data_IF_798971805897
#
_entry.id   IF_798971805897
#
_cell.length_a   1.000
_cell.length_b   1.000
_cell.length_c   1.000
_cell.angle_alpha   90.00
_cell.angle_beta   90.00
_cell.angle_gamma   90.00
#
_symmetry.space_group_name_H-M   'P 1'
#
loop_
_entity.id
_entity.type
_entity.pdbx_description
1 polymer ?
#
# COMPACT_ATOMS: atom_id res chain seq x y z
N UNK A 1 -3.48 -0.03 -0.91
CA UNK A 1 -4.43 0.36 0.55
C UNK A 1 -3.71 -0.82 1.54
N UNK A 2 -3.91 -1.88 1.27
CA UNK A 2 -3.46 -2.98 2.22
C UNK A 2 -2.22 -3.34 3.31
N UNK A 3 -1.31 -2.86 1.96
CA UNK A 3 0.16 -2.83 1.99
C UNK A 3 0.92 -1.38 1.19
N UNK A 4 1.25 -0.76 1.74
CA UNK A 4 3.04 0.20 1.52
C UNK A 4 3.96 -0.08 1.63
N UNK A 5 4.70 1.21 0.97
CA UNK A 5 6.32 1.41 1.74
C UNK A 5 6.32 2.71 2.77
N UNK A 6 4.82 2.64 3.62
CA UNK A 6 5.01 3.44 4.97
C UNK A 6 5.09 3.28 6.23
N UNK A 7 5.46 1.61 6.22
CA UNK A 7 6.06 0.86 7.38
C UNK A 7 7.17 0.42 7.15
N UNK A 8 8.09 0.50 8.15
CA UNK A 8 9.48 -0.55 7.92
C UNK A 8 9.15 -1.82 7.12
N UNK A 9 9.94 -2.71 6.85
CA UNK A 9 9.83 -4.33 6.39
C UNK A 9 9.46 -5.26 7.44
N UNK A 10 8.71 -5.78 6.96
CA UNK A 10 8.51 -7.04 7.96
C UNK A 10 9.26 -8.17 7.59
N UNK A 11 9.49 -8.68 8.85
CA UNK A 11 10.88 -9.42 8.86
C UNK A 11 9.75 -11.02 8.69
N UNK A 12 9.62 -11.72 7.35
CA UNK A 12 8.67 -12.85 6.81
C UNK A 12 10.03 -13.24 6.12
N UNK A 13 8.92 -14.89 6.39
CA UNK A 13 9.39 -15.85 5.46
C UNK A 13 8.09 -15.97 4.35
N UNK A 14 8.27 -15.77 3.02
CA UNK A 14 7.58 -15.75 1.93
C UNK A 14 7.83 -16.52 0.93
N UNK A 15 7.11 -16.91 0.24
CA UNK A 15 6.65 -18.13 -0.85
C UNK A 15 5.57 -17.57 -1.88
N UNK A 16 6.49 -17.21 -3.28
CA UNK A 16 5.84 -16.18 -3.87
C UNK A 16 6.23 -17.10 -5.51
N UNK A 17 5.44 -17.40 -6.30
CA UNK A 17 5.89 -18.14 -7.60
C UNK A 17 6.13 -16.58 -8.66
N UNK A 18 7.49 -16.71 -9.04
CA UNK A 18 7.75 -16.01 -10.16
C UNK A 18 7.58 -16.31 -11.65
N UNK A 19 7.05 -17.38 -12.03
CA UNK A 19 6.41 -17.67 -13.46
C UNK A 19 4.80 -17.56 -12.78
N UNK A 20 3.82 -17.20 -13.92
CA UNK A 20 2.16 -17.53 -13.53
C UNK A 20 2.07 -18.79 -13.70
N UNK A 21 0.66 -19.20 -13.42
CA UNK A 21 0.50 -21.02 -12.80
C UNK A 21 0.16 -20.58 -14.56
N UNK A 22 -0.39 -21.50 -15.45
CA UNK A 22 -1.17 -21.41 -16.67
C UNK A 22 -1.86 -23.04 -16.17
N UNK A 23 -3.61 -23.24 -15.61
CA UNK A 23 -4.22 -24.05 -15.60
C UNK A 23 -4.83 -24.50 -16.39
N UNK A 24 -5.08 -25.62 -16.79
CA UNK A 24 -5.78 -25.92 -17.87
C UNK A 24 -7.48 -25.47 -17.86
N UNK A 25 -8.14 -25.22 -18.60
CA UNK A 25 -9.71 -24.61 -18.30
C UNK A 25 -10.08 -23.52 -17.54
N UNK A 26 -9.26 -23.53 -16.53
CA UNK A 26 -9.39 -22.34 -15.57
C UNK A 26 -8.80 -20.71 -16.22
N UNK A 27 -7.33 -20.91 -16.92
CA UNK A 27 -6.28 -19.78 -17.19
C UNK A 27 -7.18 -19.48 -18.62
N UNK A 28 -8.03 -20.28 -19.63
CA UNK A 28 -8.88 -20.31 -20.73
C UNK A 28 -9.56 -19.17 -20.24
N UNK A 29 -10.12 -18.73 -19.46
CA UNK A 29 -11.10 -17.67 -18.76
C UNK A 29 -9.92 -16.78 -17.58
N UNK A 30 -9.56 -16.75 -17.22
CA UNK A 30 -9.15 -16.18 -16.19
C UNK A 30 -7.84 -15.71 -16.18
N UNK A 31 -6.98 -16.32 -17.13
CA UNK A 31 -5.47 -15.67 -18.09
C UNK A 31 -4.60 -16.56 -17.01
N UNK A 32 -3.06 -16.21 -16.99
CA UNK A 32 -2.08 -16.24 -16.10
C UNK A 32 -3.07 -16.00 -14.83
N UNK A 33 -2.74 -16.88 -13.24
CA UNK A 33 -3.08 -16.93 -12.33
C UNK A 33 -1.36 -16.53 -11.17
N UNK A 34 -1.27 -15.59 -10.88
CA UNK A 34 -0.60 -15.50 -9.62
C UNK A 34 -0.74 -15.98 -8.35
N UNK A 35 0.41 -16.11 -7.59
CA UNK A 35 -0.21 -16.43 -5.74
C UNK A 35 1.16 -16.18 -5.44
N UNK A 36 1.17 -15.57 -3.85
CA UNK A 36 1.96 -14.57 -2.99
C UNK A 36 1.72 -15.02 -1.65
N UNK A 37 2.48 -15.42 -0.96
CA UNK A 37 2.08 -15.42 0.40
C UNK A 37 2.84 -15.87 1.13
N UNK A 38 3.12 -14.56 2.57
CA UNK A 38 4.29 -13.83 3.36
C UNK A 38 3.61 -15.00 4.93
N UNK A 39 4.34 -15.29 6.30
CA UNK A 39 4.19 -15.17 7.08
C UNK A 39 4.85 -14.53 7.73
N UNK A 40 5.25 -13.44 8.83
CA UNK A 40 5.50 -12.68 9.30
C UNK A 40 5.89 -12.21 11.02
N UNK A 41 6.54 -11.63 11.46
CA UNK A 41 6.36 -10.79 12.33
C UNK A 41 5.78 -9.65 13.22
N UNK A 42 5.24 -8.62 13.36
CA UNK A 42 5.07 -7.36 13.74
C UNK A 42 5.95 -6.83 14.37
N UNK A 43 6.42 -5.98 14.69
CA UNK A 43 7.47 -5.38 15.77
C UNK A 43 6.47 -4.05 16.14
N UNK A 44 6.93 -3.64 17.68
CA UNK A 44 6.75 -2.49 18.28
C UNK A 44 5.01 -2.37 18.59
N UNK A 45 4.35 -3.79 18.46
CA UNK A 45 3.31 -3.81 19.33
C UNK A 45 3.28 -3.87 20.74
N UNK A 46 2.20 -3.84 21.71
CA UNK A 46 2.07 -3.74 22.86
C UNK A 46 0.99 -4.94 23.09
N UNK A 47 0.20 -4.33 22.19
CA UNK A 47 -1.34 -5.07 22.97
C UNK A 47 -1.82 -5.83 21.74
N UNK A 48 -1.22 -7.21 21.05
CA UNK A 48 -0.71 -7.89 21.90
C UNK A 48 0.49 -7.64 22.13
N UNK A 49 1.62 -8.11 22.69
CA UNK A 49 3.16 -8.04 22.26
C UNK A 49 3.49 -9.00 21.46
N UNK A 50 4.27 -9.00 20.37
CA UNK A 50 4.92 -9.77 18.90
C UNK A 50 3.94 -10.53 18.55
N UNK A 51 2.54 -9.90 17.95
CA UNK A 51 1.83 -10.49 17.06
C UNK A 51 2.42 -11.01 15.87
N UNK A 52 1.71 -12.05 14.95
CA UNK A 52 2.06 -12.62 13.59
C UNK A 52 1.31 -12.14 12.57
N UNK A 53 2.18 -11.70 11.61
CA UNK A 53 1.17 -11.51 10.39
C UNK A 53 1.23 -12.89 9.44
N UNK A 54 -0.22 -13.16 8.92
CA UNK A 54 0.15 -14.03 7.82
C UNK A 54 -0.80 -13.07 6.65
N UNK A 55 -0.15 -13.26 5.11
CA UNK A 55 -0.61 -12.55 4.24
C UNK A 55 -0.71 -13.32 2.98
N UNK A 56 -1.96 -13.60 2.18
CA UNK A 56 -1.99 -13.85 0.85
C UNK A 56 -2.40 -13.21 -0.28
N UNK A 57 -2.00 -13.47 -1.77
CA UNK A 57 -2.86 -12.81 -2.92
C UNK A 57 -2.46 -13.38 -4.26
N UNK A 58 -3.94 -13.55 -4.48
CA UNK A 58 -3.86 -14.43 -5.34
C UNK A 58 -4.65 -12.95 -6.74
N UNK A 59 -3.94 -13.43 -8.30
CA UNK A 59 -4.02 -12.30 -9.04
C UNK A 59 -4.16 -13.43 -10.35
N UNK A 60 -5.23 -12.47 -11.04
CA UNK A 60 -5.46 -13.16 -12.57
C UNK A 60 -5.22 -11.93 -13.90
N UNK A 61 -4.53 -12.22 -14.56
CA UNK A 61 -5.12 -11.32 -16.15
C UNK A 61 -6.09 -12.11 -17.46
N UNK A 62 -7.31 -11.98 -16.72
CA UNK A 62 -8.51 -12.35 -18.03
C UNK A 62 -7.94 -11.82 -19.05
N UNK A 63 -7.63 -10.62 -19.34
CA UNK A 63 -7.60 -10.59 -21.12
C UNK A 63 -5.96 -9.21 -20.82
N UNK A 64 -5.32 -9.07 -21.52
CA UNK A 64 -3.81 -8.61 -21.66
C UNK A 64 -3.44 -7.45 -21.34
N UNK A 65 -4.44 -6.39 -21.08
CA UNK A 65 -4.41 -4.94 -20.63
C UNK A 65 -4.92 -4.40 -19.13
N UNK A 66 -5.38 -5.94 -18.61
CA UNK A 66 -6.31 -6.21 -17.17
C UNK A 66 -5.85 -7.42 -16.42
N UNK A 67 -5.35 -6.79 -15.34
CA UNK A 67 -5.25 -7.66 -14.18
C UNK A 67 -6.40 -7.01 -12.36
N UNK A 68 -6.75 -8.49 -12.33
CA UNK A 68 -7.37 -8.44 -11.13
C UNK A 68 -6.69 -8.81 -9.85
N UNK A 69 -6.92 -8.66 -9.04
CA UNK A 69 -6.20 -9.59 -7.28
C UNK A 69 -7.43 -9.44 -6.30
N UNK A 70 -7.40 -9.82 -5.70
CA UNK A 70 -7.94 -10.15 -4.28
C UNK A 70 -6.44 -10.79 -3.05
N UNK A 71 -6.31 -10.04 -2.01
CA UNK A 71 -5.42 -10.24 -1.25
C UNK A 71 -6.28 -11.16 0.31
N UNK A 72 -5.62 -11.58 0.95
CA UNK A 72 -6.06 -11.43 2.41
C UNK A 72 -4.77 -11.78 2.95
N UNK A 73 -5.00 -11.24 4.21
CA UNK A 73 -4.27 -10.73 5.66
C UNK A 73 -4.92 -11.04 7.42
N UNK A 74 -4.19 -11.58 7.82
CA UNK A 74 -4.55 -12.13 8.81
C UNK A 74 -2.97 -11.23 10.06
N UNK A 75 -3.40 -10.58 11.21
CA UNK A 75 -2.69 -10.63 12.76
C UNK A 75 -3.50 -11.95 13.47
N UNK A 76 -2.86 -12.50 14.07
CA UNK A 76 -3.04 -13.47 15.11
C UNK A 76 -2.09 -13.55 15.95
N UNK A 77 -2.16 -14.09 16.88
CA UNK A 77 -1.32 -14.75 18.07
C UNK A 77 -0.87 -13.49 19.00
N UNK A 78 0.42 -13.25 19.68
CA UNK A 78 0.53 -12.47 20.97
C UNK A 78 0.50 -12.79 22.32
N UNK A 79 1.06 -12.35 22.99
CA UNK A 79 1.26 -12.71 24.39
C UNK A 79 -0.28 -12.83 24.79
N UNK A 80 -0.87 -13.31 25.43
CA UNK A 80 -2.12 -12.90 25.79
C UNK A 80 -3.23 -13.89 25.24
N UNK A 81 -3.17 -14.07 23.91
CA UNK A 81 -4.18 -14.10 23.13
C UNK A 81 -3.98 -15.66 22.55
N UNK A 82 -4.97 -16.05 20.90
CA UNK A 82 -5.05 -17.08 20.92
C UNK A 82 -3.88 -17.46 20.49
N UNK A 83 -3.22 -19.21 20.88
CA UNK A 83 -2.24 -19.41 20.48
C UNK A 83 -1.76 -20.11 18.87
N UNK A 84 -0.90 -19.81 18.79
CA UNK A 84 -0.24 -19.98 17.19
C UNK A 84 -0.24 -21.18 16.97
N UNK A 85 -1.44 -21.63 16.33
CA UNK A 85 -1.58 -23.50 16.08
C UNK A 85 -2.12 -23.46 14.46
N UNK A 86 -2.65 -24.70 14.04
CA UNK A 86 -2.80 -24.93 12.85
C UNK A 86 -4.10 -24.67 12.87
N UNK A 87 -5.39 -24.82 14.09
CA UNK A 87 -6.66 -24.45 13.95
C UNK A 87 -6.76 -22.92 14.22
N UNK A 88 -5.49 -22.10 14.48
CA UNK A 88 -6.09 -20.83 15.26
C UNK A 88 -5.03 -20.36 12.88
N UNK A 89 -4.41 -20.58 12.62
CA UNK A 89 -3.77 -20.62 11.37
C UNK A 89 -5.04 -20.64 10.18
N UNK A 90 -6.05 -21.97 10.12
CA UNK A 90 -7.04 -21.95 9.96
C UNK A 90 -7.94 -21.58 9.70
N UNK A 91 -8.54 -21.28 10.81
CA UNK A 91 -9.44 -20.12 11.07
C UNK A 91 -9.36 -18.97 10.66
N UNK A 92 -8.44 -18.17 10.95
CA UNK A 92 -7.30 -16.51 10.03
C UNK A 92 -7.90 -16.82 9.21
N UNK A 93 -7.28 -17.56 8.30
CA UNK A 93 -7.33 -18.03 6.43
C UNK A 93 -8.96 -18.19 6.24
N UNK A 94 -9.87 -18.97 6.24
CA UNK A 94 -11.34 -19.33 6.44
C UNK A 94 -12.00 -18.54 6.80
N UNK A 95 -12.08 -17.87 7.85
CA UNK A 95 -13.32 -17.55 8.70
C UNK A 95 -13.66 -16.39 7.92
N UNK A 96 -15.04 -16.14 7.64
CA UNK A 96 -15.69 -14.84 7.33
C UNK A 96 -15.90 -13.72 7.45
N UNK A 97 -15.73 -14.10 9.40
CA UNK A 97 -16.07 -12.44 10.25
C UNK A 97 -15.33 -12.53 11.43
N UNK A 98 -15.06 -11.05 12.09
CA UNK A 98 -14.14 -11.39 13.19
C UNK A 98 -15.36 -12.02 14.05
N UNK A 99 -14.92 -12.21 15.42
CA UNK A 99 -15.71 -12.81 16.17
C UNK A 99 -16.07 -11.59 17.46
N UNK A 100 -16.47 -10.53 17.34
CA UNK A 100 -17.13 -9.48 18.22
C UNK A 100 -17.29 -9.94 19.13
N UNK A 101 -18.03 -11.20 19.94
CA UNK A 101 -18.75 -11.52 21.16
C UNK A 101 -17.83 -12.14 22.11
N UNK A 102 -16.56 -13.00 21.19
CA UNK A 102 -15.72 -13.90 22.59
C UNK A 102 -14.38 -12.87 22.96
N UNK A 103 -13.74 -13.38 24.12
CA UNK A 103 -12.62 -13.10 24.55
C UNK A 103 -11.52 -12.62 23.40
N UNK A 104 -10.49 -12.23 23.88
CA UNK A 104 -8.58 -12.29 22.90
C UNK A 104 -8.92 -13.80 22.88
N UNK A 105 -8.90 -14.72 23.62
CA UNK A 105 -8.33 -16.51 23.40
C UNK A 105 -9.45 -17.06 22.63
N UNK A 106 -10.56 -16.16 21.80
CA UNK A 106 -11.55 -17.48 21.03
C UNK A 106 -11.10 -16.41 19.96
N UNK A 107 -11.28 -15.82 19.58
CA UNK A 107 -10.74 -14.75 17.95
C UNK A 107 -9.88 -14.95 17.43
N UNK A 108 -9.87 -15.56 16.41
CA UNK A 108 -8.73 -16.05 15.54
C UNK A 108 -7.38 -14.61 15.00
N UNK A 109 -8.06 -13.70 15.10
CA UNK A 109 -7.07 -12.76 14.65
C UNK A 109 -7.66 -11.35 14.32
N UNK A 110 -7.17 -10.29 13.73
CA UNK A 110 -7.97 -8.96 13.03
C UNK A 110 -7.97 -9.67 11.30
N UNK A 111 -8.57 -9.20 10.58
CA UNK A 111 -8.47 -10.18 9.09
C UNK A 111 -8.74 -8.71 8.38
N UNK A 112 -8.17 -8.71 7.58
CA UNK A 112 -8.17 -7.40 6.40
C UNK A 112 -8.68 -8.42 5.43
N UNK A 113 -9.26 -7.70 4.08
CA UNK A 113 -8.98 -8.13 2.47
C UNK A 113 -9.02 -6.96 1.72
N UNK A 114 -8.65 -7.13 0.66
CA UNK A 114 -8.28 -6.24 -0.66
C UNK A 114 -9.03 -7.14 -1.79
N UNK A 115 -9.01 -6.10 -2.45
CA UNK A 115 -9.50 -6.09 -4.21
C UNK A 115 -8.63 -5.05 -4.67
N UNK A 116 -7.57 -5.14 -5.52
CA UNK A 116 -6.90 -4.26 -6.63
C UNK A 116 -7.44 -4.47 -7.89
N UNK A 117 -7.78 -4.01 -8.89
CA UNK A 117 -7.29 -3.86 -10.30
C UNK A 117 -6.24 -2.99 -10.61
N UNK A 118 -6.19 -3.27 -12.06
CA UNK A 118 -5.20 -2.34 -12.86
C UNK A 118 -5.62 -2.68 -14.59
N UNK A 119 -6.39 -1.31 -15.19
CA UNK A 119 -6.71 -1.46 -16.94
C UNK A 119 -6.20 -0.70 -17.67
N UNK A 120 -5.39 -1.24 -18.16
CA UNK A 120 -4.14 0.17 -19.17
C UNK A 120 -5.69 -0.01 -20.60
N UNK A 121 -5.84 0.82 -20.79
CA UNK A 121 -7.21 1.35 -21.62
C UNK A 121 -6.67 1.33 -23.14
N UNK A 122 -7.49 0.24 -23.96
CA UNK A 122 -7.30 0.07 -25.36
C UNK A 122 -7.12 1.08 -26.41
N UNK A 123 -8.12 1.78 -26.17
CA UNK A 123 -8.75 2.77 -26.61
C UNK A 123 -7.78 4.08 -26.54
N UNK A 124 -7.14 4.56 -26.09
CA UNK A 124 -6.45 5.37 -25.46
C UNK A 124 -4.76 5.30 -26.22
N UNK A 125 -4.29 4.52 -27.04
CA UNK A 125 -3.52 3.97 -27.47
C UNK A 125 -2.69 3.26 -26.07
N UNK A 126 -3.12 2.51 -25.78
CA UNK A 126 -2.55 2.03 -24.40
C UNK A 126 -1.75 3.13 -23.13
N UNK A 127 -1.82 4.09 -23.41
CA UNK A 127 -1.16 5.35 -23.03
C UNK A 127 -1.58 5.65 -21.25
N UNK A 128 -2.93 5.80 -21.19
CA UNK A 128 -4.35 5.85 -20.02
C UNK A 128 -4.13 4.36 -19.23
N UNK A 129 -4.01 4.33 -17.84
CA UNK A 129 -4.11 3.18 -16.74
C UNK A 129 -4.71 3.40 -15.99
N UNK A 130 -5.87 2.93 -15.70
CA UNK A 130 -6.67 3.17 -14.38
C UNK A 130 -6.61 2.01 -13.89
N UNK A 131 -6.92 1.88 -12.39
CA UNK A 131 -6.41 1.18 -10.82
C UNK A 131 -6.82 1.44 -9.74
N UNK A 132 -7.22 0.90 -9.09
CA UNK A 132 -7.49 1.06 -7.56
C UNK A 132 -6.86 -0.16 -6.68
N UNK A 133 -7.21 -0.42 -5.55
CA UNK A 133 -6.68 -0.97 -4.59
C UNK A 133 -7.37 -0.16 -3.31
N UNK A 134 -7.80 -1.60 -2.42
CA UNK A 134 -8.49 -1.42 -1.39
C UNK A 134 -8.47 -2.12 -0.07
N UNK A 135 -9.11 -1.67 0.99
CA UNK A 135 -9.06 -2.38 2.23
C UNK A 135 -10.23 -2.29 2.97
N UNK A 136 -10.74 -3.63 3.34
CA UNK A 136 -11.56 -4.14 4.06
C UNK A 136 -11.36 -4.59 5.29
N UNK A 137 -11.82 -3.80 6.38
CA UNK A 137 -11.70 -4.78 7.84
C UNK A 137 -12.65 -5.48 8.23
N UNK A 138 -12.72 -6.91 8.56
CA UNK A 138 -13.72 -7.46 9.20
C UNK A 138 -14.70 -8.05 7.62
N UNK A 139 -14.70 -7.62 6.71
CA UNK A 139 -15.34 -7.99 5.49
C UNK A 139 -14.69 -9.49 5.12
N UNK A 140 -15.96 -9.97 4.01
CA UNK A 140 -15.39 -11.13 3.41
C UNK A 140 -14.10 -10.31 2.00
N UNK A 141 -14.84 -9.47 1.47
CA UNK A 141 -14.01 -8.56 0.56
C UNK A 141 -14.68 -7.60 0.33
N UNK A 142 -13.67 -6.40 -0.29
CA UNK A 142 -14.38 -4.62 -0.12
C UNK A 142 -15.79 -4.74 -1.19
N UNK A 143 -15.92 -5.36 -1.61
CA UNK A 143 -17.20 -5.24 -2.47
C UNK A 143 -18.45 -6.11 -1.73
N UNK A 144 -18.31 -6.45 -0.47
CA UNK A 144 -19.39 -6.55 0.36
C UNK A 144 -20.04 -6.00 0.69
N UNK A 145 -19.07 -4.81 1.69
CA UNK A 145 -19.27 -3.33 1.82
C UNK A 145 -18.52 -2.28 1.09
N UNK A 146 -18.99 -1.64 -0.37
CA UNK A 146 -18.29 -0.86 -0.87
C UNK A 146 -17.84 0.24 0.51
N UNK A 147 -18.90 1.09 1.28
CA UNK A 147 -18.92 2.18 1.88
C UNK A 147 -17.69 1.86 3.17
N UNK A 148 -17.98 0.93 3.38
CA UNK A 148 -16.76 0.28 4.55
C UNK A 148 -15.53 0.01 4.30
N UNK A 149 -15.38 -0.48 3.52
CA UNK A 149 -13.50 -0.43 2.46
C UNK A 149 -12.91 1.15 2.43
N UNK A 150 -11.67 1.24 2.81
CA UNK A 150 -10.91 2.56 1.64
C UNK A 150 -10.47 1.95 0.79
N UNK A 151 -10.62 2.80 -0.18
CA UNK A 151 -10.37 3.08 -1.56
C UNK A 151 -9.20 3.68 -1.83
N UNK A 152 -8.21 3.36 -2.79
CA UNK A 152 -7.03 4.33 -3.40
C UNK A 152 -7.58 4.09 -5.25
N UNK A 153 -8.42 4.73 -5.63
CA UNK A 153 -8.17 5.25 -7.07
C UNK A 153 -7.67 5.60 -7.68
N UNK A 154 -7.10 5.40 -8.86
CA UNK A 154 -5.61 5.93 -9.45
C UNK A 154 -5.87 5.66 -11.15
N UNK A 155 -5.21 7.14 -11.42
CA UNK A 155 -4.85 6.71 -13.00
C UNK A 155 -3.48 7.23 -13.10
N UNK A 156 -2.54 6.81 -14.40
CA UNK A 156 -1.16 6.87 -14.68
C UNK A 156 -1.31 6.54 -16.26
N UNK A 157 -1.06 7.68 -16.70
CA UNK A 157 -0.60 8.26 -18.32
C UNK A 157 1.25 8.45 -18.38
N UNK A 158 1.24 7.11 -18.96
CA UNK A 158 3.29 7.26 -19.54
C UNK A 158 3.46 8.24 -20.35
N UNK A 159 2.98 8.46 -21.22
CA UNK A 159 3.15 9.85 -22.25
C UNK A 159 1.93 10.95 -22.00
N UNK A 160 2.37 11.86 -22.20
CA UNK A 160 1.23 13.34 -22.30
C UNK A 160 1.56 13.36 -23.53
N UNK A 161 2.52 12.94 -24.23
CA UNK A 161 2.12 13.88 -25.85
C UNK A 161 2.83 12.66 -26.57
N UNK A 162 2.24 13.14 -28.28
CA UNK A 162 2.78 12.21 -28.71
C UNK A 162 4.28 11.82 -29.28
N UNK A 163 5.26 13.18 -28.99
CA UNK A 163 6.24 13.73 -29.36
C UNK A 163 7.04 14.95 -28.62
N UNK A 164 8.54 15.31 -28.69
CA UNK A 164 9.07 16.28 -28.19
C UNK A 164 8.44 16.08 -26.62
N UNK A 165 8.90 17.27 -25.86
CA UNK A 165 9.33 17.11 -24.26
C UNK A 165 7.84 16.30 -23.32
N UNK A 166 6.94 16.15 -23.77
CA UNK A 166 5.76 15.65 -23.38
C UNK A 166 5.43 14.21 -23.73
N UNK A 167 6.53 14.09 -24.42
CA UNK A 167 6.58 12.10 -24.82
C UNK A 167 7.56 11.68 -23.69
N UNK A 168 8.48 12.72 -23.15
CA UNK A 168 8.85 12.08 -22.05
C UNK A 168 8.25 12.42 -20.66
N UNK A 169 7.14 12.73 -20.09
CA UNK A 169 6.39 12.95 -19.40
C UNK A 169 5.65 12.30 -18.90
N UNK A 170 5.90 11.28 -17.59
CA UNK A 170 4.55 10.40 -17.27
C UNK A 170 3.46 11.69 -16.05
N UNK A 171 2.47 11.19 -15.78
CA UNK A 171 1.56 11.95 -14.76
C UNK A 171 1.17 10.37 -14.09
N UNK A 172 0.79 10.61 -12.72
CA UNK A 172 0.26 9.79 -12.28
C UNK A 172 -0.43 10.40 -11.47
N UNK A 173 -1.64 10.30 -10.52
CA UNK A 173 -2.82 10.93 -9.69
C UNK A 173 -3.30 9.60 -9.20
N UNK A 174 -3.73 9.94 -7.13
CA UNK A 174 -4.32 8.54 -6.59
C UNK A 174 -5.25 10.07 -5.77
N UNK A 175 -6.44 9.13 -5.66
CA UNK A 175 -7.55 9.34 -4.38
C UNK A 175 -7.67 8.83 -3.47
N UNK A 176 -6.77 8.11 -2.40
CA UNK A 176 -7.16 7.71 -1.54
C UNK A 176 -7.96 7.97 -0.54
N UNK A 177 -9.08 7.01 0.29
CA UNK A 177 -10.02 6.99 1.42
C UNK A 177 -9.79 6.46 2.36
N UNK A 178 -10.48 6.68 3.48
CA UNK A 178 -10.19 5.71 4.25
C UNK A 178 -11.49 6.28 5.74
N UNK A 179 -11.66 7.26 5.46
CA UNK A 179 -12.65 8.16 6.00
C UNK A 179 -13.65 7.25 5.98
N UNK A 180 -14.96 6.93 6.64
CA UNK A 180 -16.03 6.19 6.73
C UNK A 180 -17.16 6.98 7.06
N UNK A 181 -18.00 7.48 6.27
CA UNK A 181 -19.23 8.56 7.11
C UNK A 181 -20.21 7.95 8.17
N UNK A 182 -20.25 6.28 8.18
CA UNK A 182 -20.89 5.89 9.27
C UNK A 182 -20.15 4.92 10.37
N UNK A 183 -18.92 4.76 10.09
CA UNK A 183 -18.24 3.64 10.92
C UNK A 183 -16.77 4.35 11.03
N UNK A 184 -16.53 5.44 11.14
CA UNK A 184 -14.75 5.98 11.89
C UNK A 184 -14.67 5.15 12.83
N UNK A 185 -13.29 4.66 12.43
CA UNK A 185 -11.64 4.29 13.20
C UNK A 185 -12.31 3.06 12.90
N UNK A 186 -12.97 2.22 11.85
CA UNK A 186 -12.52 1.27 11.50
C UNK A 186 -11.16 0.68 10.72
N UNK A 187 -10.64 1.41 9.81
CA UNK A 187 -9.58 1.29 9.15
C UNK A 187 -8.58 1.04 9.48
N UNK A 188 -7.73 0.35 9.61
CA UNK A 188 -6.46 0.18 10.21
C UNK A 188 -6.55 0.12 11.87
N UNK A 189 -7.37 -0.26 12.56
CA UNK A 189 -8.04 -0.36 13.58
C UNK A 189 -8.63 -1.62 14.19
N UNK A 190 -8.15 -2.12 15.36
CA UNK A 190 -9.04 -3.76 16.06
C UNK A 190 -9.03 -3.41 17.51
N UNK A 191 -10.17 -3.85 18.24
CA UNK A 191 -10.79 -4.04 19.44
C UNK A 191 -9.62 -4.71 20.08
N UNK A 192 -9.29 -5.94 19.69
CA UNK A 192 -8.36 -6.93 20.32
C UNK A 192 -6.77 -6.66 19.73
N UNK A 193 -6.44 -6.33 19.16
CA UNK A 193 -5.05 -5.88 18.43
C UNK A 193 -5.32 -4.66 18.51
N UNK A 194 -5.09 -3.96 19.34
CA UNK A 194 -4.83 -2.35 19.20
C UNK A 194 -4.23 -1.34 19.13
N UNK A 195 -2.93 -1.94 19.11
CA UNK A 195 -1.93 -1.54 17.99
C UNK A 195 -2.69 -1.33 16.35
N UNK A 196 -3.00 -1.77 15.83
CA UNK A 196 -3.75 -2.06 14.63
C UNK A 196 -2.82 -2.63 13.83
N UNK A 197 -3.00 -1.89 12.56
CA UNK A 197 -2.15 -2.32 11.39
C UNK A 197 -1.10 -1.48 11.26
N UNK A 198 -0.04 -1.88 11.86
CA UNK A 198 1.11 -1.23 12.12
C UNK A 198 2.16 -2.08 12.08
N UNK A 199 3.94 -1.41 11.87
CA UNK A 199 4.59 -2.31 12.43
C UNK A 199 5.55 -1.50 12.72
N UNK A 200 6.76 -1.19 13.64
CA UNK A 200 6.77 -0.31 14.95
C UNK A 200 6.45 0.87 14.58
N UNK A 201 5.06 1.00 14.44
CA UNK A 201 4.02 1.77 15.18
C UNK A 201 3.41 2.65 13.53
N UNK A 202 4.31 2.71 12.79
CA UNK A 202 3.65 3.17 11.23
C UNK A 202 2.45 2.20 10.80
N UNK A 203 1.77 2.54 10.08
CA UNK A 203 0.81 2.24 9.67
C UNK A 203 1.12 1.04 8.34
N UNK A 204 1.11 0.25 8.61
CA UNK A 204 1.19 -0.95 6.62
C UNK A 204 0.86 0.04 5.91
N UNK A 205 -0.33 0.36 5.59
CA UNK A 205 -1.49 0.81 4.95
C UNK A 205 -1.38 1.53 4.05
N UNK A 206 -2.03 2.37 3.76
CA UNK A 206 -1.87 3.91 3.00
C UNK A 206 -1.62 4.52 3.82
N UNK A 207 -0.53 5.61 2.37
CA UNK A 207 0.13 6.54 3.17
C UNK A 207 -0.58 7.98 4.22
N UNK A 208 -2.47 8.06 3.74
CA UNK A 208 -3.43 8.57 4.50
C UNK A 208 -3.56 8.26 5.44
N UNK A 209 -3.30 6.76 6.10
CA UNK A 209 -3.48 6.89 7.48
C UNK A 209 -5.58 6.50 8.25
N UNK A 210 -5.88 6.75 9.06
CA UNK A 210 -6.60 6.25 9.54
C UNK A 210 -7.62 7.66 9.23
N UNK A 211 -9.17 6.98 9.05
CA UNK A 211 -10.10 8.23 8.77
C UNK A 211 -9.69 9.65 8.32
N UNK A 212 -9.19 9.27 7.26
CA UNK A 212 -8.66 10.34 6.19
C UNK A 212 -8.92 10.35 4.64
N UNK A 213 -9.30 11.40 4.20
CA UNK A 213 -9.03 11.81 2.60
C UNK A 213 -8.19 12.35 2.02
N UNK A 214 -7.78 12.22 0.85
CA UNK A 214 -6.69 12.84 0.42
C UNK A 214 -6.12 12.71 -1.36
N UNK A 215 -5.53 13.55 -1.41
CA UNK A 215 -4.85 12.61 -2.85
C UNK A 215 -3.40 13.56 -2.86
N UNK A 216 -2.62 12.55 -4.12
CA UNK A 216 -1.53 12.85 -4.76
C UNK A 216 -1.32 12.65 -5.95
N UNK A 217 -0.42 13.59 -6.20
CA UNK A 217 -0.10 13.69 -7.95
C UNK A 217 1.23 13.95 -8.33
N UNK A 218 2.02 13.24 -8.85
CA UNK A 218 3.50 12.86 -9.59
C UNK A 218 3.40 13.46 -11.31
N UNK A 219 4.08 14.46 -11.37
CA UNK A 219 4.48 14.60 -12.71
C UNK A 219 5.52 14.08 -13.01
N UNK A 220 6.49 13.84 -13.87
CA UNK A 220 7.88 12.62 -14.25
C UNK A 220 8.56 13.59 -15.44
N UNK A 221 9.40 13.78 -15.38
CA UNK A 221 10.33 14.30 -17.08
C UNK A 221 11.29 13.22 -16.58
N UNK A 222 11.34 12.46 -17.50
CA UNK A 222 12.28 11.38 -17.85
C UNK A 222 13.55 11.88 -19.14
N UNK A 223 15.00 12.41 -18.67
CA UNK A 223 16.24 13.25 -19.02
C UNK A 223 16.78 11.57 -20.00
N UNK A 224 16.55 10.49 -19.45
CA UNK A 224 17.04 9.14 -20.31
C UNK A 224 15.98 8.61 -19.23
N UNK A 225 16.36 7.22 -19.51
CA UNK A 225 15.14 5.78 -19.19
C UNK A 225 15.83 5.54 -17.85
N UNK A 226 16.69 6.14 -17.23
CA UNK A 226 17.29 6.24 -15.88
C UNK A 226 17.39 7.20 -14.98
N UNK A 227 17.44 8.48 -15.72
CA UNK A 227 17.12 10.04 -14.82
C UNK A 227 16.12 10.48 -15.30
N UNK A 228 15.43 10.99 -13.83
CA UNK A 228 14.36 11.61 -14.00
C UNK A 228 14.33 13.09 -13.27
N UNK A 229 13.34 13.81 -13.30
CA UNK A 229 13.33 14.58 -12.23
C UNK A 229 11.80 14.53 -11.95
N UNK A 230 10.89 14.53 -10.82
CA UNK A 230 9.80 13.98 -10.48
C UNK A 230 9.21 15.34 -9.56
N UNK A 231 8.28 16.30 -9.95
CA UNK A 231 6.94 17.06 -9.20
C UNK A 231 6.10 15.99 -8.46
N UNK A 232 6.06 16.26 -7.03
CA UNK A 232 5.19 15.70 -6.44
C UNK A 232 3.82 16.67 -5.63
N UNK A 233 3.22 16.28 -5.65
CA UNK A 233 1.93 17.54 -4.64
C UNK A 233 0.96 16.30 -3.70
N UNK A 234 0.71 16.70 -2.47
CA UNK A 234 -0.04 15.84 -1.55
C UNK A 234 -0.58 16.41 -0.85
N UNK A 235 -1.70 16.12 -0.26
CA UNK A 235 -3.04 17.14 0.12
C UNK A 235 -3.83 15.70 0.96
N UNK A 236 -3.49 15.98 2.00
CA UNK A 236 -4.57 15.09 3.19
C UNK A 236 -5.33 16.13 4.29
N UNK A 237 -6.57 15.22 4.58
CA UNK A 237 -7.32 15.92 5.36
C UNK A 237 -7.65 14.45 6.97
N UNK A 238 -7.59 15.21 7.85
CA UNK A 238 -7.96 13.84 9.06
C UNK A 238 -9.59 14.19 9.17
N UNK A 239 -9.76 13.37 9.54
CA UNK A 239 -11.43 13.10 10.02
C UNK A 239 -11.54 14.09 12.11
N UNK A 240 -12.66 14.92 12.35
CA UNK A 240 -12.51 15.04 13.72
C UNK A 240 -13.21 14.01 14.37
N UNK A 241 -13.19 12.77 13.74
CA UNK A 241 -13.72 11.77 14.43
C UNK A 241 -12.75 11.19 14.84
N UNK A 242 -11.13 10.83 14.10
CA UNK A 242 -10.53 10.40 14.37
C UNK A 242 -9.44 11.78 15.79
N UNK A 243 -9.30 12.66 15.18
CA UNK A 243 -8.63 13.82 16.12
C UNK A 243 -9.40 14.46 16.07
N UNK A 244 -9.67 15.06 17.62
CA UNK A 244 -10.38 16.62 18.07
C UNK A 244 -9.85 17.65 17.27
N UNK A 245 -10.63 18.17 16.51
CA UNK A 245 -10.30 19.18 15.74
C UNK A 245 -9.61 18.68 14.31
N UNK A 246 -9.72 17.62 13.93
CA UNK A 246 -8.78 17.22 12.71
C UNK A 246 -7.62 17.46 12.63
N UNK A 247 -7.51 17.27 10.67
CA UNK A 247 -6.30 17.83 10.27
C UNK A 247 -6.21 18.13 8.71
N UNK A 248 -5.25 18.78 8.58
CA UNK A 248 -4.67 18.77 7.43
C UNK A 248 -3.18 19.14 7.27
N UNK A 249 -2.61 18.61 5.89
CA UNK A 249 -1.34 18.57 5.35
C UNK A 249 -1.44 18.64 4.19
N UNK A 250 -0.51 19.60 3.54
CA UNK A 250 -0.42 19.73 2.24
C UNK A 250 1.37 19.61 2.06
N UNK A 251 2.01 19.27 0.67
CA UNK A 251 3.11 18.71 0.78
C UNK A 251 3.59 19.05 -0.95
N UNK A 252 4.83 19.59 -1.08
CA UNK A 252 5.13 19.93 -2.51
C UNK A 252 6.28 19.22 -2.23
N UNK A 253 6.88 18.29 -3.40
CA UNK A 253 8.01 17.62 -3.47
C UNK A 253 8.64 17.83 -4.91
N UNK A 254 9.93 17.61 -4.65
CA UNK A 254 10.89 17.53 -5.71
C UNK A 254 11.66 16.43 -5.76
N UNK A 255 11.64 15.31 -6.86
CA UNK A 255 13.02 14.47 -6.89
C UNK A 255 13.73 14.31 -7.60
N UNK A 256 14.93 13.90 -7.77
CA UNK A 256 15.69 13.81 -8.60
C UNK A 256 16.53 12.84 -8.54
N UNK A 257 16.38 12.01 -10.13
CA UNK A 257 17.51 10.80 -10.25
C UNK A 257 18.51 10.97 -11.26
N UNK A 258 19.92 11.41 -11.13
CA UNK A 258 20.86 11.53 -11.60
C UNK A 258 21.60 10.46 -12.09
N UNK A 259 22.57 10.02 -12.90
CA UNK A 259 23.73 9.08 -13.07
C UNK A 259 24.42 9.99 -13.49
N UNK A 260 26.03 9.89 -12.72
CA UNK A 260 26.72 10.48 -12.67
C UNK A 260 27.63 9.66 -13.31
N UNK A 261 27.93 8.35 -13.17
CA UNK A 261 28.73 7.44 -13.87
C UNK A 261 28.16 6.67 -14.37
N UNK A 262 28.37 5.29 -15.13
CA UNK A 262 28.05 3.75 -15.36
C UNK A 262 27.46 3.35 -13.96
N UNK A 263 28.28 3.71 -12.65
CA UNK A 263 28.52 2.94 -11.50
C UNK A 263 28.04 3.86 -10.59
N UNK A 264 27.81 5.18 -10.43
CA UNK A 264 27.30 6.10 -9.37
C UNK A 264 26.16 6.35 -9.63
N UNK A 265 25.22 6.93 -9.05
CA UNK A 265 23.57 7.21 -8.75
C UNK A 265 23.46 8.14 -7.81
N UNK A 266 22.99 9.29 -7.74
CA UNK A 266 22.55 9.82 -7.19
C UNK A 266 21.15 10.12 -7.19
N UNK A 267 20.19 9.92 -5.63
CA UNK A 267 18.81 10.05 -5.77
C UNK A 267 18.57 11.02 -4.41
N UNK A 268 18.26 12.35 -5.04
CA UNK A 268 18.30 13.42 -3.90
C UNK A 268 16.62 14.01 -4.16
N UNK A 269 16.08 14.41 -3.41
CA UNK A 269 14.99 14.72 -2.73
C UNK A 269 14.99 16.00 -1.72
N UNK A 270 13.79 17.01 -1.93
CA UNK A 270 13.51 18.12 -1.07
C UNK A 270 11.99 18.31 -1.24
N UNK A 271 11.54 18.01 0.08
CA UNK A 271 9.79 18.40 0.15
C UNK A 271 9.94 19.28 1.47
N UNK A 272 9.01 20.25 1.10
CA UNK A 272 7.93 21.44 1.82
C UNK A 272 6.80 20.60 2.04
N UNK A 273 6.35 20.95 3.41
CA UNK A 273 5.10 20.56 4.31
C UNK A 273 4.73 21.81 5.03
N UNK A 274 3.42 21.56 4.97
CA UNK A 274 2.53 22.19 5.51
C UNK A 274 1.49 21.74 6.41
N UNK A 275 1.25 21.57 7.36
CA UNK A 275 0.44 21.00 8.28
C UNK A 275 -0.38 21.73 9.53
N UNK A 276 -1.86 21.49 9.74
CA UNK A 276 -2.46 21.63 10.84
C UNK A 276 -3.24 20.69 11.74
N UNK A 277 -2.84 20.27 13.01
CA UNK A 277 -2.89 19.52 13.64
C UNK A 277 -3.20 20.01 14.80
N UNK A 278 -4.53 20.35 15.17
CA UNK A 278 -4.86 21.29 16.72
C UNK A 278 -4.16 20.21 17.62
N UNK A 279 -4.86 19.13 17.94
CA UNK A 279 -4.34 18.04 18.88
C UNK A 279 -3.01 18.40 19.03
N UNK A 280 -1.87 17.78 18.24
CA UNK A 280 -0.66 18.24 18.39
C UNK A 280 -0.09 18.93 19.15
N UNK A 281 -0.08 20.16 18.37
CA UNK A 281 0.21 21.79 18.30
C UNK A 281 -1.06 22.81 17.48
N UNK A 282 -1.25 23.92 18.25
CA UNK A 282 -1.92 24.62 17.79
C UNK A 282 -1.45 25.50 16.43
N UNK A 283 -2.55 26.09 15.32
CA UNK A 283 -1.69 26.72 14.91
C UNK A 283 -0.91 26.00 12.96
N UNK A 284 -0.71 26.55 12.23
CA UNK A 284 -0.16 26.02 11.43
C UNK A 284 1.25 25.79 11.19
N UNK A 285 1.61 24.67 10.91
CA UNK A 285 2.98 24.11 10.98
C UNK A 285 4.00 24.48 9.90
N UNK A 286 4.82 24.40 9.33
CA UNK A 286 5.36 24.18 8.13
C UNK A 286 6.50 23.40 8.33
N UNK A 287 7.25 23.14 7.69
CA UNK A 287 8.90 22.01 7.90
C UNK A 287 9.26 21.64 6.42
N UNK A 288 10.21 21.79 6.18
CA UNK A 288 11.30 21.55 4.98
C UNK A 288 12.34 20.15 5.42
N UNK A 289 12.21 18.94 4.47
CA UNK A 289 13.00 18.03 4.73
C UNK A 289 14.01 17.67 3.42
N UNK A 290 14.97 17.30 3.27
CA UNK A 290 15.89 17.15 2.18
C UNK A 290 17.02 15.43 2.19
N UNK A 291 16.92 15.02 1.47
CA UNK A 291 17.99 13.80 1.58
C UNK A 291 18.59 13.68 0.52
N UNK A 292 19.77 13.06 0.25
CA UNK A 292 20.18 12.38 -0.97
C UNK A 292 21.11 10.96 -0.38
N UNK A 293 20.80 9.97 -1.40
CA UNK A 293 21.43 8.92 -1.41
C UNK A 293 22.27 8.79 -2.47
N UNK A 294 23.58 8.28 -2.58
CA UNK A 294 24.55 7.85 -3.34
C UNK A 294 24.60 6.37 -3.48
N UNK A 295 24.23 5.92 -4.87
CA UNK A 295 24.52 4.14 -4.53
C UNK A 295 25.53 3.88 -5.91
N UNK A 296 26.30 2.93 -5.39
CA UNK A 296 27.50 2.33 -6.01
C UNK A 296 27.09 1.40 -6.74
N UNK A 297 27.28 0.96 -7.93
CA UNK A 297 27.04 -0.13 -8.60
C UNK A 297 28.36 -0.87 -9.24
N UNK A 298 29.16 -1.67 -8.43
CA UNK A 298 31.01 -2.27 -8.81
C UNK A 298 30.24 -2.88 -9.80
N UNK A 299 31.19 -2.80 -10.78
CA UNK A 299 31.75 -3.32 -12.11
C UNK A 299 32.56 -4.69 -11.44
N UNK A 300 32.23 -6.11 -11.66
CA UNK A 300 32.70 -7.15 -11.08
C UNK A 300 33.27 -7.80 -12.50
N UNK A 301 34.51 -7.23 -12.81
CA UNK A 301 34.81 -8.08 -13.96
C UNK A 301 35.09 -9.33 -13.83
N UNK A 302 33.68 -10.12 -14.44
CA UNK A 302 34.73 -11.49 -14.08
C UNK A 302 35.41 -11.69 -15.24
N UNK A 303 36.69 -12.49 -14.94
CA UNK A 303 38.00 -12.82 -15.06
C UNK A 303 37.39 -14.72 -15.17
N UNK A 304 36.95 -14.58 -17.10
CA UNK A 304 36.93 -15.98 -17.43
C UNK A 304 38.28 -16.34 -17.67
N UNK A 305 38.29 -17.22 -16.39
CA UNK A 305 39.52 -18.54 -16.07
C UNK A 305 39.18 -19.74 -16.60
#
# INVERSE_FOLDING_TARGET
MLYSDNAEPIYSFRINRVEPWYIPFISRFLGPIRYDNFLGDLKGHVHPNAPWVFGDKLSVHPFNDFEIGIARTCTFGGEGYSPVNFHTFFKCFFSAGSSTLSGAKEDAGDRRTSLDFRWRLPYMQKTVTIYTDSNADDDINPLANVRRAGWQPGIYISHLGKSGPLNKMDFRFEAPYTNQPHNAGINYTNGNYRDGWTNQQNVIGSWIGRDSTGYQAWLTYWLTPRENVQLQYRDAKIDTALWPGGGTQTDFGVNVIKRLSPNIELNGMVQYERYLIPILRPGVQRDTSAWVKITWYPQIQKRLF
#
